data_IF_046842454276
#
_entry.id   IF_046842454276
#
_cell.length_a   1.000
_cell.length_b   1.000
_cell.length_c   1.000
_cell.angle_alpha   90.00
_cell.angle_beta   90.00
_cell.angle_gamma   90.00
#
_symmetry.space_group_name_H-M   'P 1'
#
loop_
_entity.id
_entity.type
_entity.pdbx_description
1 polymer ?
#
# COMPACT_ATOMS: atom_id res chain seq x y z
N UNK A 1 12.03 12.63 12.37
CA UNK A 1 10.84 11.53 13.05
C UNK A 1 11.32 10.45 12.30
N UNK A 2 11.16 9.32 13.15
CA UNK A 2 11.20 7.71 12.83
C UNK A 2 10.50 6.99 12.42
N UNK A 3 10.77 6.49 10.93
CA UNK A 3 9.46 5.58 9.78
C UNK A 3 9.27 3.91 10.97
N UNK A 4 7.84 3.93 11.55
CA UNK A 4 7.15 2.54 12.13
C UNK A 4 7.63 1.34 11.06
N UNK A 5 8.30 1.30 9.51
CA UNK A 5 8.51 0.33 9.23
C UNK A 5 10.08 0.42 8.66
N UNK A 6 10.70 1.09 8.40
CA UNK A 6 11.85 1.31 8.14
C UNK A 6 12.94 1.19 9.31
N UNK A 7 12.27 1.84 10.22
CA UNK A 7 13.38 2.47 11.24
C UNK A 7 14.36 3.49 10.83
N UNK A 8 14.15 4.34 9.38
CA UNK A 8 15.19 5.35 9.38
C UNK A 8 14.37 6.53 10.04
N UNK A 9 15.34 7.63 10.16
CA UNK A 9 15.41 9.48 10.35
C UNK A 9 14.73 9.66 9.44
N UNK A 10 13.52 10.33 9.22
CA UNK A 10 13.34 10.98 8.11
C UNK A 10 12.63 12.13 8.21
N UNK A 11 12.49 13.06 7.30
CA UNK A 11 11.81 14.68 7.72
C UNK A 11 10.47 14.76 8.29
N UNK A 12 10.16 15.46 8.90
CA UNK A 12 8.59 15.52 9.25
C UNK A 12 7.73 15.63 7.75
N UNK A 13 8.55 16.65 6.65
CA UNK A 13 7.62 17.16 5.48
C UNK A 13 7.45 15.38 4.66
N UNK A 14 8.38 14.84 5.23
CA UNK A 14 8.48 13.04 3.98
C UNK A 14 7.89 12.61 4.25
N UNK A 15 7.00 12.23 5.29
CA UNK A 15 6.08 10.84 6.62
C UNK A 15 4.48 11.49 6.28
N UNK A 16 4.01 10.32 6.15
CA UNK A 16 2.64 9.80 5.88
C UNK A 16 1.92 9.54 7.91
N UNK A 17 1.17 10.37 8.63
CA UNK A 17 0.39 9.72 9.44
C UNK A 17 -0.79 9.12 9.22
N UNK A 18 -0.83 7.85 9.91
CA UNK A 18 -1.68 6.91 9.84
C UNK A 18 -2.06 6.58 10.78
N UNK A 19 -3.55 6.75 11.12
CA UNK A 19 -4.14 7.18 12.44
C UNK A 19 -3.57 7.94 13.57
N UNK A 20 -3.17 8.85 13.16
CA UNK A 20 -3.04 9.90 13.97
C UNK A 20 -1.58 9.57 15.07
N UNK A 21 -1.32 8.31 15.12
CA UNK A 21 -0.09 8.06 15.62
C UNK A 21 1.24 7.30 14.93
N UNK A 22 0.85 6.26 13.62
CA UNK A 22 2.32 5.74 13.09
C UNK A 22 2.52 6.89 12.26
N UNK A 23 3.59 6.88 12.04
CA UNK A 23 4.79 7.42 11.37
C UNK A 23 5.09 6.85 10.06
N UNK A 24 4.89 7.24 8.78
CA UNK A 24 5.69 5.92 7.33
C UNK A 24 6.22 6.55 6.55
N UNK A 25 7.65 6.58 6.25
CA UNK A 25 8.41 7.71 5.24
C UNK A 25 7.81 7.38 4.07
N UNK A 26 7.77 8.33 3.06
CA UNK A 26 7.54 8.68 1.49
C UNK A 26 7.76 6.94 0.51
N UNK A 27 9.16 6.45 0.96
CA UNK A 27 9.35 5.11 0.53
C UNK A 27 8.74 4.25 0.95
N UNK A 28 8.37 3.58 2.05
CA UNK A 28 7.71 2.70 2.46
C UNK A 28 6.16 2.83 2.83
N UNK A 29 5.59 4.06 2.26
CA UNK A 29 4.22 4.28 2.48
C UNK A 29 3.52 3.64 1.10
N UNK A 30 4.36 3.56 -0.20
CA UNK A 30 3.34 3.08 -1.29
C UNK A 30 3.09 1.23 -1.19
N UNK A 31 4.08 0.54 -0.29
CA UNK A 31 4.31 -0.71 0.17
C UNK A 31 3.15 -1.20 1.51
N UNK A 32 3.15 0.24 2.59
CA UNK A 32 2.16 0.02 3.31
C UNK A 32 0.47 -0.06 2.97
N UNK A 33 0.45 1.20 1.67
CA UNK A 33 -0.60 1.42 1.18
C UNK A 33 -1.04 0.19 0.48
N UNK A 34 -0.67 -0.63 -0.40
CA UNK A 34 -1.20 -1.48 -1.34
C UNK A 34 -1.15 -2.65 -0.43
N UNK A 35 -0.86 -3.21 0.75
CA UNK A 35 -1.13 -4.22 1.94
C UNK A 35 -2.49 -3.80 2.11
N UNK A 36 -2.73 -2.42 2.66
CA UNK A 36 -3.87 -2.09 3.60
C UNK A 36 -4.80 -1.56 2.57
N UNK A 37 -5.32 -1.58 1.43
CA UNK A 37 -5.73 -1.50 0.55
C UNK A 37 -7.06 -1.62 0.42
N UNK A 38 -8.12 -1.02 1.05
CA UNK A 38 -9.42 -1.94 0.94
C UNK A 38 -10.42 -2.38 0.14
N UNK A 39 -9.58 -1.97 -1.33
CA UNK A 39 -10.30 -2.45 -2.87
C UNK A 39 -9.28 -3.40 -2.90
N UNK A 40 -7.91 -4.07 -2.48
CA UNK A 40 -7.33 -5.36 -2.75
C UNK A 40 -7.66 -6.50 -2.98
N UNK A 41 -8.88 -6.59 -1.91
CA UNK A 41 -9.88 -7.78 -1.48
C UNK A 41 -10.70 -8.03 -3.08
N UNK A 42 -10.99 -6.91 -3.93
CA UNK A 42 -12.38 -6.70 -4.60
C UNK A 42 -11.44 -7.06 -5.76
N UNK A 43 -10.26 -6.02 -6.20
CA UNK A 43 -9.40 -6.48 -7.37
C UNK A 43 -8.78 -7.79 -7.04
N UNK A 44 -8.59 -8.57 -6.61
CA UNK A 44 -8.12 -10.08 -6.70
C UNK A 44 -9.69 -11.07 -6.78
N UNK A 45 -10.41 -10.88 -6.69
CA UNK A 45 -11.97 -11.16 -7.21
C UNK A 45 -12.35 -10.74 -8.54
N UNK A 46 -11.27 -9.77 -9.03
CA UNK A 46 -11.66 -9.49 -10.62
C UNK A 46 -12.61 -8.28 -10.34
N UNK A 47 -13.41 -8.16 -9.11
CA UNK A 47 -14.32 -6.93 -8.90
C UNK A 47 -13.60 -5.51 -9.12
N UNK A 48 -13.59 -5.03 -10.09
CA UNK A 48 -12.99 -3.85 -10.78
C UNK A 48 -13.52 -2.42 -9.74
N UNK A 49 -12.47 -1.59 -9.17
CA UNK A 49 -13.32 -0.67 -9.05
C UNK A 49 -13.21 0.78 -9.79
N UNK A 50 -14.34 1.55 -9.82
CA UNK A 50 -14.38 2.61 -10.06
C UNK A 50 -13.36 3.57 -9.51
N UNK A 51 -11.89 4.13 -10.33
CA UNK A 51 -10.98 4.75 -9.98
C UNK A 51 -10.06 4.44 -8.88
N UNK A 52 -9.30 4.02 -8.42
CA UNK A 52 -8.21 3.86 -7.53
C UNK A 52 -7.94 5.16 -6.56
N UNK A 53 -8.19 6.28 -5.58
CA UNK A 53 -7.93 7.26 -4.69
C UNK A 53 -6.33 7.15 -5.34
N UNK A 54 -5.52 6.92 -5.26
CA UNK A 54 -4.22 6.77 -5.28
C UNK A 54 -3.86 6.44 -6.65
N UNK A 55 -4.18 6.73 -8.21
CA UNK A 55 -3.21 6.69 -9.01
C UNK A 55 -1.63 6.72 -9.05
N UNK A 56 -1.30 7.22 -8.52
CA UNK A 56 0.47 7.38 -8.04
C UNK A 56 0.92 6.06 -7.99
N UNK A 57 0.37 5.27 -7.16
CA UNK A 57 0.75 4.04 -6.89
C UNK A 57 0.23 2.47 -7.73
N UNK A 58 0.04 3.16 -9.16
CA UNK A 58 -0.95 1.87 -9.68
C UNK A 58 -0.10 0.68 -9.94
N UNK A 59 0.81 0.97 -9.97
CA UNK A 59 1.56 0.07 -10.90
C UNK A 59 2.21 -1.32 -9.33
N UNK A 60 2.29 -0.52 -8.42
CA UNK A 60 2.93 -1.00 -7.13
C UNK A 60 1.69 -1.91 -6.56
N UNK A 61 0.55 -1.49 -6.81
CA UNK A 61 -1.18 -2.06 -6.97
C UNK A 61 -1.21 -3.28 -7.30
N UNK A 62 -0.74 -2.67 -8.95
CA UNK A 62 -1.13 -4.03 -9.89
C UNK A 62 -0.22 -5.39 -9.33
N UNK A 63 1.07 -5.00 -9.53
CA UNK A 63 1.88 -6.18 -8.54
C UNK A 63 1.50 -6.82 -7.82
N UNK A 64 1.11 -6.40 -6.53
CA UNK A 64 0.73 -6.75 -5.49
C UNK A 64 -0.35 -7.88 -5.71
N UNK A 65 -1.42 -7.12 -6.44
CA UNK A 65 -2.73 -8.10 -6.59
C UNK A 65 -2.52 -8.88 -7.74
N UNK A 66 -1.23 -9.24 -8.88
CA UNK A 66 -1.42 -10.25 -9.19
C UNK A 66 -0.08 -11.07 -8.73
N UNK A 67 0.66 -10.80 -7.59
CA UNK A 67 1.12 -11.40 -6.55
C UNK A 67 0.33 -12.54 -5.67
N UNK A 68 -1.02 -11.93 -5.03
CA UNK A 68 -2.12 -12.27 -3.92
C UNK A 68 -2.70 -13.21 -5.23
N UNK A 69 -3.37 -12.79 -6.53
CA UNK A 69 -4.38 -14.04 -7.73
C UNK A 69 -3.16 -15.25 -8.06
N UNK A 70 -1.85 -14.75 -8.16
CA UNK A 70 -0.64 -16.42 -8.68
C UNK A 70 -0.54 -17.03 -7.12
N UNK A 71 -0.87 -16.35 -5.85
CA UNK A 71 -0.33 -17.36 -4.69
C UNK A 71 -1.86 -17.64 -4.49
N UNK A 72 -3.14 -17.28 -4.49
CA UNK A 72 -4.04 -17.78 -4.26
C UNK A 72 -4.68 -18.80 -5.38
N UNK A 73 -3.79 -19.89 -6.13
CA UNK A 73 -4.36 -20.88 -6.90
C UNK A 73 -3.66 -22.18 -5.81
N UNK A 74 -3.26 -22.47 -4.63
CA UNK A 74 -2.39 -23.59 -4.12
C UNK A 74 -3.51 -23.59 -2.62
N UNK A 75 -4.53 -23.97 -2.36
CA UNK A 75 -5.12 -24.77 -0.91
C UNK A 75 -5.86 -25.79 -1.86
#
# INVERSE_FOLDING_TARGET
MKCSICGSTVDTAKVAYIKGSTVICSDCFPTYYVRNCPLTPRRVRGESPLNCRYCSYKAQCDSYVKSLISNSKGS
#
